data_IF_081275407438
#
_entry.id   IF_081275407438
#
_cell.length_a   1.000
_cell.length_b   1.000
_cell.length_c   1.000
_cell.angle_alpha   90.00
_cell.angle_beta   90.00
_cell.angle_gamma   90.00
#
_symmetry.space_group_name_H-M   'P 1'
#
loop_
_entity.id
_entity.type
_entity.pdbx_description
1 polymer ?
#
# COMPACT_ATOMS: atom_id res chain seq x y z
N UNK A 1 -22.83 1.30 18.86
CA UNK A 1 -22.86 0.72 16.94
C UNK A 1 -21.62 1.09 16.71
N UNK A 2 -21.43 2.33 16.74
CA UNK A 2 -20.03 3.17 16.18
C UNK A 2 -18.68 3.08 16.35
N UNK A 3 -18.63 2.20 18.11
CA UNK A 3 -17.53 1.72 18.37
C UNK A 3 -16.79 0.70 17.23
N UNK A 4 -17.81 -0.64 17.62
CA UNK A 4 -16.99 -1.83 16.74
C UNK A 4 -16.90 -1.22 14.93
N UNK A 5 -17.83 -0.52 14.56
CA UNK A 5 -17.33 -0.05 13.30
C UNK A 5 -16.07 0.61 12.55
N UNK A 6 -15.78 2.17 13.78
CA UNK A 6 -14.83 2.04 13.72
C UNK A 6 -13.14 1.36 13.50
N UNK A 7 -13.67 0.21 15.03
CA UNK A 7 -12.75 -0.62 14.96
C UNK A 7 -12.16 -1.65 13.61
N UNK A 8 -13.79 -1.79 13.36
CA UNK A 8 -13.27 -2.94 12.46
C UNK A 8 -12.64 -2.24 10.89
N UNK A 9 -13.29 -1.42 10.73
CA UNK A 9 -12.93 -0.75 9.40
C UNK A 9 -11.66 -0.23 9.94
N UNK A 10 -10.80 0.17 10.92
CA UNK A 10 -9.69 0.61 11.21
C UNK A 10 -8.38 -0.66 10.78
N UNK A 11 -9.36 -1.68 11.44
CA UNK A 11 -8.53 -2.97 10.97
C UNK A 11 -7.88 -3.34 9.61
N UNK A 12 -9.36 -3.13 8.69
CA UNK A 12 -9.00 -3.26 7.08
C UNK A 12 -8.34 -2.35 6.44
N UNK A 13 -8.24 -0.91 7.24
CA UNK A 13 -7.49 0.57 6.43
C UNK A 13 -6.01 -0.18 6.83
N UNK A 14 -5.86 -1.03 7.73
CA UNK A 14 -4.33 -1.26 7.65
C UNK A 14 -3.37 -1.28 6.09
N UNK A 15 -4.08 -2.57 5.32
CA UNK A 15 -3.51 -3.02 3.99
C UNK A 15 -3.71 -1.23 3.59
N UNK A 16 -4.49 -0.40 3.29
CA UNK A 16 -4.61 0.48 2.77
C UNK A 16 -3.25 1.51 3.41
N UNK A 17 -2.71 1.69 4.34
CA UNK A 17 -2.11 2.75 5.15
C UNK A 17 -0.51 2.06 4.76
N UNK A 18 -0.83 0.13 4.88
CA UNK A 18 0.95 -0.32 4.16
C UNK A 18 1.45 -0.28 2.92
N UNK A 19 0.37 0.22 1.83
CA UNK A 19 0.59 0.51 0.37
C UNK A 19 1.39 1.76 0.73
N UNK A 20 0.32 2.84 1.26
CA UNK A 20 0.77 4.19 1.30
C UNK A 20 2.50 4.28 1.95
N UNK A 21 2.84 3.67 2.67
CA UNK A 21 4.53 3.21 3.19
C UNK A 21 5.08 2.71 2.22
N UNK A 22 4.78 1.39 1.54
CA UNK A 22 5.21 1.42 -0.14
C UNK A 22 5.69 2.25 -0.97
N UNK A 23 4.76 2.86 -1.09
CA UNK A 23 4.65 4.13 -2.32
C UNK A 23 5.63 5.62 -2.31
N UNK A 24 5.48 5.80 -0.74
CA UNK A 24 6.58 6.64 -0.45
C UNK A 24 7.89 5.96 -0.22
N UNK A 25 8.36 4.83 -0.28
CA UNK A 25 9.26 4.42 -0.17
C UNK A 25 9.95 4.16 -1.68
N UNK A 26 9.31 3.56 -2.16
CA UNK A 26 9.70 3.67 -3.70
C UNK A 26 9.91 4.82 -4.38
N UNK A 27 8.97 6.45 -3.89
CA UNK A 27 9.07 7.39 -4.45
C UNK A 27 10.80 7.68 -3.65
N UNK A 28 10.80 7.66 -2.56
CA UNK A 28 12.33 7.95 -2.21
C UNK A 28 13.54 7.33 -2.68
N UNK A 29 13.30 5.82 -3.09
CA UNK A 29 14.24 5.63 -4.28
C UNK A 29 14.19 5.66 -5.30
N UNK A 30 12.90 6.30 -6.09
CA UNK A 30 12.89 6.88 -7.48
C UNK A 30 13.99 8.26 -7.45
N UNK A 31 13.64 8.79 -6.24
CA UNK A 31 14.57 10.39 -6.05
C UNK A 31 15.72 10.27 -5.67
N UNK A 32 16.16 8.93 -5.40
CA UNK A 32 17.87 8.82 -4.49
C UNK A 32 18.57 8.57 -6.30
N UNK A 33 17.94 7.52 -7.02
CA UNK A 33 18.31 7.42 -8.39
C UNK A 33 18.34 8.14 -9.62
N UNK A 34 17.26 9.30 -9.65
CA UNK A 34 17.42 10.55 -10.44
C UNK A 34 18.27 11.67 -10.10
N UNK A 35 18.89 11.51 -8.62
CA UNK A 35 19.84 12.34 -8.05
C UNK A 35 21.30 12.09 -8.42
N UNK A 36 21.17 10.71 -8.77
CA UNK A 36 22.75 10.12 -9.28
C UNK A 36 22.72 10.36 -10.45
N UNK A 37 21.56 9.95 -11.42
CA UNK A 37 21.64 9.67 -13.08
C UNK A 37 21.77 11.16 -13.34
N UNK A 38 21.60 12.60 -12.57
CA UNK A 38 21.77 13.52 -12.70
C UNK A 38 23.46 13.64 -12.68
N UNK A 39 24.09 13.33 -11.81
CA UNK A 39 24.81 13.32 -11.19
C UNK A 39 25.80 12.88 -12.32
N UNK A 40 25.54 11.75 -12.92
CA UNK A 40 26.34 10.92 -13.69
C UNK A 40 26.61 11.39 -14.76
N UNK A 41 26.79 12.59 -14.95
CA UNK A 41 27.25 12.89 -16.43
C UNK A 41 28.05 13.81 -16.36
N UNK A 42 28.83 14.10 -15.53
CA UNK A 42 30.18 15.26 -15.20
C UNK A 42 31.53 13.93 -14.63
N UNK A 43 32.16 13.14 -15.29
CA UNK A 43 32.81 12.52 -15.35
C UNK A 43 33.96 13.43 -15.49
N UNK A 44 34.66 13.95 -14.62
CA UNK A 44 35.78 15.18 -15.06
C UNK A 44 37.04 13.90 -14.06
N UNK A 45 37.77 14.09 -15.10
CA UNK A 45 38.90 12.78 -15.19
C UNK A 45 40.31 13.21 -13.84
N UNK A 46 39.66 13.25 -12.82
CA UNK A 46 40.36 13.45 -11.85
C UNK A 46 40.08 12.90 -9.95
N UNK A 47 40.52 11.74 -10.10
CA UNK A 47 39.92 11.28 -9.07
C UNK A 47 40.41 11.62 -7.68
N UNK A 48 39.40 12.34 -6.99
CA UNK A 48 39.87 13.08 -6.32
C UNK A 48 39.44 12.00 -4.78
N UNK A 49 39.67 11.83 -3.49
CA UNK A 49 39.40 11.11 -2.69
C UNK A 49 38.11 11.13 -1.83
N UNK A 50 37.60 12.40 -1.82
CA UNK A 50 36.05 12.81 -2.01
C UNK A 50 35.08 12.15 -2.19
N UNK A 51 35.37 12.01 -3.69
CA UNK A 51 34.53 11.42 -4.67
C UNK A 51 34.11 10.05 -4.43
N UNK A 52 34.62 9.01 -3.97
CA UNK A 52 34.60 7.60 -3.66
C UNK A 52 33.69 7.28 -1.97
N UNK A 53 34.04 8.35 -1.18
CA UNK A 53 33.38 7.87 0.34
C UNK A 53 31.77 8.40 -0.40
N UNK A 54 31.20 10.12 -1.28
CA UNK A 54 30.38 9.71 -1.28
C UNK A 54 29.23 8.84 -2.46
N UNK A 55 29.92 8.47 -3.23
CA UNK A 55 29.40 6.76 -3.98
C UNK A 55 29.02 5.82 -2.81
N UNK A 56 30.15 5.29 -1.82
CA UNK A 56 29.68 4.96 -0.93
C UNK A 56 28.64 4.74 -0.13
N UNK A 57 28.15 6.36 0.50
CA UNK A 57 27.32 6.74 0.90
C UNK A 57 26.12 6.32 0.01
N UNK A 58 25.85 7.05 -0.60
CA UNK A 58 24.81 6.57 -1.51
C UNK A 58 23.87 4.98 -1.85
N UNK A 59 24.99 3.89 -2.00
CA UNK A 59 24.47 2.86 -1.94
C UNK A 59 24.24 2.04 -1.05
N UNK A 60 24.91 2.45 0.49
CA UNK A 60 24.56 2.51 1.81
C UNK A 60 23.21 3.07 1.69
N UNK A 61 22.63 3.86 1.07
CA UNK A 61 21.13 5.00 1.39
C UNK A 61 20.31 3.80 0.52
N UNK A 62 20.74 3.22 -0.24
CA UNK A 62 20.14 2.69 -1.45
C UNK A 62 19.37 1.59 -0.80
N UNK A 63 20.49 1.01 -0.55
CA UNK A 63 20.71 -0.92 0.07
C UNK A 63 19.69 -0.43 1.61
N UNK A 64 19.67 0.84 2.20
CA UNK A 64 18.64 0.44 3.21
C UNK A 64 17.55 0.90 2.83
N UNK A 65 17.19 1.07 1.63
CA UNK A 65 15.79 1.97 1.44
C UNK A 65 15.07 0.85 1.19
N UNK A 66 16.07 -0.19 -0.12
CA UNK A 66 15.49 -1.24 -0.59
C UNK A 66 15.01 -2.21 0.23
N UNK A 67 15.82 -2.88 1.21
CA UNK A 67 15.68 -3.55 2.15
C UNK A 67 14.89 -2.99 3.15
N UNK A 68 14.62 -1.52 3.56
CA UNK A 68 13.03 -1.60 4.31
C UNK A 68 11.71 -1.51 3.05
N UNK A 69 11.92 -1.59 1.93
CA UNK A 69 10.06 -1.93 1.11
C UNK A 69 10.73 -3.42 1.33
N UNK A 70 11.04 -4.11 1.06
CA UNK A 70 11.17 -5.44 1.00
C UNK A 70 10.13 -5.82 2.22
N UNK A 71 10.79 -5.40 3.72
CA UNK A 71 10.48 -5.89 4.83
C UNK A 71 8.94 -4.90 4.91
N UNK A 72 8.37 -3.98 4.45
CA UNK A 72 7.27 -3.31 4.11
C UNK A 72 6.28 -4.29 3.12
N UNK A 73 6.92 -4.45 2.37
CA UNK A 73 5.83 -5.47 0.91
C UNK A 73 5.65 -6.86 1.99
N UNK A 74 7.05 -7.65 2.91
CA UNK A 74 6.59 -8.55 3.43
C UNK A 74 5.38 -8.25 4.31
N UNK A 75 5.36 -7.58 4.91
CA UNK A 75 4.31 -7.49 5.74
C UNK A 75 3.33 -6.82 5.36
N UNK A 76 2.81 -6.17 4.23
CA UNK A 76 1.89 -6.14 3.33
C UNK A 76 0.95 -7.30 2.81
N UNK A 77 1.87 -8.34 2.48
CA UNK A 77 1.39 -9.76 1.80
C UNK A 77 0.31 -10.50 3.70
N UNK A 78 1.34 -10.65 4.36
CA UNK A 78 0.92 -10.78 5.82
C UNK A 78 -0.51 -10.27 5.75
N UNK A 79 -0.94 -8.96 5.97
CA UNK A 79 -1.82 -8.16 5.98
C UNK A 79 -3.06 -8.40 5.17
N UNK A 80 -2.03 -8.33 4.05
CA UNK A 80 -3.20 -8.95 2.76
C UNK A 80 -4.10 -9.76 3.16
N UNK A 81 -3.33 -11.41 3.05
CA UNK A 81 -4.10 -12.89 3.54
C UNK A 81 -5.09 -12.86 4.69
N UNK A 82 -4.09 -12.06 5.43
CA UNK A 82 -5.24 -12.01 7.05
C UNK A 82 -6.26 -11.10 6.42
N UNK A 83 -6.57 -10.31 6.05
CA UNK A 83 -7.93 -9.49 5.84
C UNK A 83 -8.85 -10.26 4.30
N UNK A 84 -8.09 -10.92 3.57
CA UNK A 84 -8.75 -11.99 2.39
C UNK A 84 -9.29 -13.02 3.64
N UNK A 85 -8.69 -14.24 4.68
CA UNK A 85 -9.38 -15.23 4.93
C UNK A 85 -10.03 -14.42 5.83
N UNK A 86 -10.16 -13.61 6.84
CA UNK A 86 -11.62 -13.15 7.45
C UNK A 86 -12.29 -12.43 6.43
N UNK A 87 -12.43 -12.20 5.20
CA UNK A 87 -13.76 -11.63 4.59
C UNK A 87 -14.27 -13.16 3.60
N UNK A 88 -13.61 -14.28 3.41
CA UNK A 88 -13.97 -15.30 3.34
C UNK A 88 -14.97 -16.13 4.28
N UNK A 89 -14.58 -15.73 5.64
CA UNK A 89 -15.45 -16.35 6.49
C UNK A 89 -16.90 -15.17 6.85
N UNK A 90 -16.54 -14.59 5.98
CA UNK A 90 -18.26 -13.76 6.22
C UNK A 90 -19.41 -14.84 5.14
N UNK A 91 -20.36 -14.51 6.22
CA UNK A 91 -21.57 -15.23 5.93
C UNK A 91 -22.34 -14.79 4.81
N UNK A 92 -22.59 -13.61 4.19
CA UNK A 92 -22.69 -12.62 3.56
C UNK A 92 -21.48 -12.70 2.12
N UNK A 93 -21.30 -13.36 1.32
CA UNK A 93 -20.10 -12.85 -0.04
C UNK A 93 -20.22 -12.15 -0.78
N UNK A 94 -21.70 -11.37 -0.80
CA UNK A 94 -22.02 -10.30 -1.17
C UNK A 94 -21.26 -8.79 -1.10
N UNK A 95 -21.51 -8.91 0.60
CA UNK A 95 -20.61 -8.01 1.32
C UNK A 95 -19.02 -8.38 1.37
N UNK A 96 -18.28 -9.64 1.69
CA UNK A 96 -17.10 -9.53 0.86
C UNK A 96 -16.69 -9.49 0.00
N UNK A 97 -17.50 -9.48 -0.95
CA UNK A 97 -16.87 -8.70 -2.19
C UNK A 97 -16.38 -7.22 -1.91
N UNK A 98 -17.81 -6.90 -2.03
CA UNK A 98 -17.82 -5.01 -1.59
C UNK A 98 -16.40 -4.85 -0.75
N UNK A 99 -16.61 -5.19 0.19
CA UNK A 99 -14.83 -4.80 0.99
C UNK A 99 -13.72 -5.40 -0.01
N UNK A 100 -13.71 -6.25 -0.28
CA UNK A 100 -12.48 -6.89 -1.19
C UNK A 100 -12.02 -5.81 -2.35
N UNK A 101 -13.08 -5.32 -3.33
CA UNK A 101 -12.55 -4.25 -4.00
C UNK A 101 -12.85 -2.71 -3.38
N UNK A 102 -13.12 -2.58 -2.28
CA UNK A 102 -12.98 -1.58 -1.60
C UNK A 102 -11.44 -1.62 -0.68
N UNK A 103 -11.41 -2.38 0.04
CA UNK A 103 -10.15 -2.11 0.95
C UNK A 103 -9.11 -2.50 0.31
N UNK A 104 -9.04 -3.79 -0.69
CA UNK A 104 -7.60 -4.76 -1.29
C UNK A 104 -7.55 -3.77 -2.60
N UNK A 105 -8.52 -3.78 -3.26
CA UNK A 105 -8.17 -3.37 -4.57
C UNK A 105 -8.36 -1.59 -5.08
N UNK A 106 -8.92 -0.65 -3.85
CA UNK A 106 -8.98 0.55 -3.49
C UNK A 106 -10.03 0.88 -4.74
N UNK A 107 -11.28 0.64 -4.87
CA UNK A 107 -11.90 0.95 -5.70
C UNK A 107 -13.02 1.84 -4.48
N UNK A 108 -13.53 2.70 -5.09
CA UNK A 108 -14.56 3.62 -4.73
C UNK A 108 -16.18 3.02 -4.60
N UNK A 109 -17.16 3.55 -3.56
CA UNK A 109 -18.02 2.69 -3.97
C UNK A 109 -19.25 3.09 -5.24
N UNK A 110 -19.22 4.13 -5.48
CA UNK A 110 -19.25 4.52 -6.95
C UNK A 110 -18.84 3.32 -7.89
N UNK A 111 -17.41 3.83 -7.91
CA UNK A 111 -16.80 2.47 -9.16
C UNK A 111 -17.23 0.86 -8.48
N UNK A 112 -17.78 0.45 -7.15
CA UNK A 112 -17.74 -0.60 -7.12
C UNK A 112 -19.45 -0.88 -7.43
N UNK A 113 -20.14 -0.02 -7.38
CA UNK A 113 -22.14 0.19 -7.82
C UNK A 113 -21.79 -0.23 -9.55
N UNK A 114 -21.00 0.84 -10.06
CA UNK A 114 -20.62 0.50 -11.86
C UNK A 114 -20.25 -0.94 -12.09
N UNK A 115 -19.74 -1.43 -11.28
CA UNK A 115 -18.96 -2.91 -11.49
C UNK A 115 -19.85 -3.98 -10.89
N UNK A 116 -20.43 -4.11 -9.85
CA UNK A 116 -21.66 -5.25 -9.34
C UNK A 116 -23.04 -4.93 -10.48
N UNK A 117 -23.44 -3.77 -10.98
CA UNK A 117 -24.27 -3.30 -11.76
C UNK A 117 -25.92 -3.10 -10.12
N UNK A 118 -25.37 -2.55 -9.27
CA UNK A 118 -26.37 -2.28 -8.04
C UNK A 118 -26.40 -0.95 -8.03
N UNK A 119 -26.98 -0.45 -7.40
CA UNK A 119 -27.36 1.30 -7.18
C UNK A 119 -26.23 1.56 -6.16
N UNK A 120 -25.68 2.62 -6.01
CA UNK A 120 -24.97 3.26 -5.01
C UNK A 120 -25.71 2.92 -3.26
N UNK A 121 -26.76 3.05 -3.50
CA UNK A 121 -27.21 2.75 -1.72
C UNK A 121 -27.04 1.58 -1.35
N UNK A 122 -27.17 0.32 -2.14
CA UNK A 122 -27.27 -0.77 -1.95
C UNK A 122 -26.03 -1.08 -1.46
N UNK A 123 -24.72 -0.54 -2.16
CA UNK A 123 -23.66 -0.81 -1.80
C UNK A 123 -23.08 -0.46 -0.46
N UNK A 124 -23.07 0.55 -0.45
CA UNK A 124 -23.42 1.73 0.51
C UNK A 124 -23.30 0.75 1.79
N UNK A 125 -24.72 0.27 1.63
CA UNK A 125 -25.54 -0.94 2.84
C UNK A 125 -24.77 -1.59 2.96
N UNK A 126 -24.10 -2.62 1.58
CA UNK A 126 -23.74 -4.07 1.80
C UNK A 126 -22.28 -3.24 2.53
N UNK A 127 -21.52 -2.67 2.45
CA UNK A 127 -20.61 -1.90 3.00
C UNK A 127 -20.47 -2.17 4.43
N UNK A 128 -21.21 -0.79 4.95
CA UNK A 128 -21.40 -1.14 6.34
C UNK A 128 -21.81 -2.15 7.17
N UNK A 129 -22.90 -2.93 6.34
CA UNK A 129 -22.99 -4.19 7.21
C UNK A 129 -21.50 -5.43 7.11
N UNK A 130 -21.35 -5.38 6.08
CA UNK A 130 -20.02 -6.25 6.18
C UNK A 130 -19.08 -5.66 6.80
N UNK A 131 -19.08 -4.10 7.09
CA UNK A 131 -17.83 -3.89 7.95
C UNK A 131 -18.00 -4.77 9.48
N UNK A 132 -19.22 -4.37 9.61
CA UNK A 132 -20.22 -4.75 10.98
C UNK A 132 -19.98 -6.55 11.07
N UNK A 133 -20.10 -7.10 9.98
CA UNK A 133 -19.77 -8.56 10.22
C UNK A 133 -18.49 -8.87 10.46
N UNK A 134 -17.17 -8.03 10.11
CA UNK A 134 -15.68 -8.60 9.91
C UNK A 134 -15.97 -8.40 11.80
#
# INVERSE_FOLDING_TARGET
MDNKFKHNKAYLMRYRKIHTKIDRLKDKLNRLNERYDLKGVSYSSEPSSSVKKTLDDVLAQREYLENKLDEVISESINIRNEIQDKLLELDNQLEAEVLDLYFLERYSLTEIADTLCYSERQIERLYADGIMSV
#
